data_IF_221951534280
#
_entry.id   IF_221951534280
#
_cell.length_a   1.000
_cell.length_b   1.000
_cell.length_c   1.000
_cell.angle_alpha   90.00
_cell.angle_beta   90.00
_cell.angle_gamma   90.00
#
_symmetry.space_group_name_H-M   'P 1'
#
loop_
_entity.id
_entity.type
_entity.pdbx_description
1 polymer ?
#
# COMPACT_ATOMS: atom_id res chain seq x y z
N UNK A 1 -21.13 -45.48 79.22
CA UNK A 1 -21.75 -45.39 77.73
C UNK A 1 -20.85 -45.33 76.90
N UNK A 2 -20.16 -46.30 76.41
CA UNK A 2 -19.35 -47.05 75.68
C UNK A 2 -21.03 -46.68 74.32
N UNK A 3 -20.00 -46.48 72.97
CA UNK A 3 -18.96 -47.86 72.70
C UNK A 3 -18.75 -47.07 71.09
N UNK A 4 -17.52 -47.48 70.55
CA UNK A 4 -16.86 -48.62 70.08
C UNK A 4 -16.58 -49.30 69.26
N UNK A 5 -15.21 -49.07 68.33
CA UNK A 5 -14.76 -49.85 67.73
C UNK A 5 -15.19 -50.13 66.56
N UNK A 6 -14.43 -50.52 65.35
CA UNK A 6 -14.10 -50.70 63.71
C UNK A 6 -14.45 -52.52 63.89
N UNK A 7 -14.69 -52.27 62.19
CA UNK A 7 -14.27 -53.34 61.08
C UNK A 7 -15.23 -53.17 60.01
N UNK A 8 -14.33 -53.21 58.86
CA UNK A 8 -14.06 -54.56 57.93
C UNK A 8 -13.02 -54.06 56.86
N UNK A 9 -12.18 -55.06 56.55
CA UNK A 9 -11.37 -55.12 55.12
C UNK A 9 -11.90 -55.88 54.22
N UNK A 10 -11.60 -55.29 52.84
CA UNK A 10 -11.05 -55.77 51.84
C UNK A 10 -12.34 -56.09 50.78
N UNK A 11 -11.82 -55.81 49.82
CA UNK A 11 -12.29 -57.13 48.99
C UNK A 11 -11.22 -56.14 47.73
N UNK A 12 -10.11 -56.57 47.27
CA UNK A 12 -9.09 -56.31 46.71
C UNK A 12 -9.62 -55.95 44.79
N UNK A 13 -8.55 -54.54 44.35
CA UNK A 13 -8.72 -54.38 43.51
C UNK A 13 -6.97 -54.24 42.66
N UNK A 14 -7.18 -55.48 41.53
CA UNK A 14 -5.86 -55.76 40.94
C UNK A 14 -5.44 -54.79 40.02
N UNK A 15 -4.42 -54.08 39.76
CA UNK A 15 -4.27 -53.33 39.15
C UNK A 15 -3.94 -53.34 37.58
N UNK A 16 -4.13 -52.39 36.43
CA UNK A 16 -3.81 -52.49 35.22
C UNK A 16 -3.04 -51.61 35.02
N UNK A 17 -1.38 -52.24 34.87
CA UNK A 17 -0.31 -51.52 33.80
C UNK A 17 -0.69 -49.62 33.45
N UNK A 18 0.45 -48.64 33.29
CA UNK A 18 0.57 -47.55 33.27
C UNK A 18 1.09 -47.66 31.65
N UNK A 19 -0.20 -47.76 30.61
CA UNK A 19 -0.16 -47.25 29.06
C UNK A 19 0.13 -45.96 29.06
N UNK A 20 1.77 -45.84 28.79
CA UNK A 20 1.27 -43.77 28.47
C UNK A 20 1.12 -43.87 27.22
N UNK A 21 0.03 -43.35 26.85
CA UNK A 21 -0.22 -42.61 25.69
C UNK A 21 0.73 -41.53 25.49
N UNK A 22 1.73 -41.32 24.93
CA UNK A 22 3.00 -40.59 24.40
C UNK A 22 2.02 -39.83 23.38
N UNK A 23 1.21 -38.48 23.31
CA UNK A 23 0.48 -37.79 22.56
C UNK A 23 1.99 -36.90 21.69
N UNK A 24 2.07 -37.52 20.69
CA UNK A 24 2.90 -36.48 19.30
C UNK A 24 2.39 -35.77 18.93
N UNK A 25 2.67 -34.23 20.03
CA UNK A 25 2.12 -32.94 18.89
C UNK A 25 3.49 -33.20 18.31
N UNK A 26 3.67 -33.58 16.83
CA UNK A 26 4.42 -33.26 16.22
C UNK A 26 4.29 -31.24 15.27
N UNK A 27 4.79 -31.19 16.41
CA UNK A 27 5.16 -29.24 15.90
C UNK A 27 5.83 -29.21 13.96
N UNK A 28 4.67 -29.25 13.31
CA UNK A 28 5.11 -29.04 11.62
C UNK A 28 5.64 -27.87 11.92
N UNK A 29 6.50 -27.34 12.18
CA UNK A 29 7.79 -26.43 11.57
C UNK A 29 7.57 -26.02 10.10
N UNK A 30 6.26 -25.48 9.66
CA UNK A 30 6.62 -25.22 8.41
C UNK A 30 7.52 -24.23 8.04
N UNK A 31 8.58 -25.05 6.93
CA UNK A 31 9.81 -23.84 6.88
C UNK A 31 8.86 -22.07 6.34
N UNK A 32 9.33 -21.19 6.80
CA UNK A 32 9.22 -19.85 6.80
C UNK A 32 10.03 -19.96 5.81
N UNK A 33 9.52 -20.02 4.36
CA UNK A 33 10.09 -19.80 3.11
C UNK A 33 10.08 -17.79 3.50
N UNK A 34 11.07 -17.43 4.02
CA UNK A 34 11.89 -16.03 3.61
C UNK A 34 12.12 -16.10 2.47
N UNK A 35 11.21 -15.58 1.42
CA UNK A 35 11.21 -15.26 -0.03
C UNK A 35 12.22 -13.74 0.16
N UNK A 36 13.43 -13.83 0.79
CA UNK A 36 14.33 -12.91 0.47
C UNK A 36 13.70 -11.91 -0.57
N UNK A 37 13.16 -10.89 -0.30
CA UNK A 37 13.01 -9.83 -0.92
C UNK A 37 13.84 -9.61 -2.03
N UNK A 38 14.27 -9.61 -3.30
CA UNK A 38 15.66 -9.35 -3.63
C UNK A 38 15.80 -7.89 -4.43
N UNK A 39 16.82 -7.46 -3.37
CA UNK A 39 17.31 -5.82 -3.95
C UNK A 39 17.20 -6.18 -4.94
N UNK A 40 16.64 -5.02 -5.94
CA UNK A 40 17.09 -4.96 -7.19
C UNK A 40 18.74 -4.57 -7.55
N UNK A 41 19.56 -4.93 -8.76
CA UNK A 41 20.59 -4.53 -9.06
C UNK A 41 20.60 -2.84 -8.91
N UNK A 42 21.83 -2.06 -8.73
CA UNK A 42 21.80 -0.51 -9.02
C UNK A 42 22.23 -0.24 -10.41
N UNK A 43 21.36 -0.16 -10.94
CA UNK A 43 21.17 0.70 -12.65
C UNK A 43 21.16 2.31 -12.70
N UNK A 44 21.34 2.53 -14.14
CA UNK A 44 21.15 4.13 -14.40
C UNK A 44 19.58 4.45 -14.06
N UNK A 45 17.98 3.48 -14.09
CA UNK A 45 17.33 3.33 -14.46
C UNK A 45 16.53 3.21 -12.77
N UNK A 46 17.49 3.54 -12.39
CA UNK A 46 16.83 3.60 -10.78
C UNK A 46 16.28 5.31 -10.89
N UNK A 47 17.27 6.29 -11.31
CA UNK A 47 17.63 7.53 -10.67
C UNK A 47 16.28 8.52 -11.40
N UNK A 48 15.34 9.16 -10.28
CA UNK A 48 14.66 10.26 -10.69
C UNK A 48 15.00 11.24 -9.27
N UNK A 49 14.99 12.41 -9.65
CA UNK A 49 16.25 13.75 -8.82
C UNK A 49 15.01 14.12 -7.72
N UNK A 50 14.35 13.38 -6.73
CA UNK A 50 13.59 14.09 -5.70
C UNK A 50 14.33 15.38 -4.63
N UNK A 51 15.25 14.97 -4.53
CA UNK A 51 16.18 15.97 -3.79
C UNK A 51 16.51 17.58 -4.61
N UNK A 52 16.60 17.72 -5.84
CA UNK A 52 16.44 18.67 -6.70
C UNK A 52 15.27 19.40 -6.96
N UNK A 53 13.92 18.98 -6.55
CA UNK A 53 12.70 19.60 -6.30
C UNK A 53 11.42 19.32 -4.99
N UNK A 54 11.76 18.57 -4.04
CA UNK A 54 10.94 18.58 -2.51
C UNK A 54 12.09 18.78 -2.32
N UNK A 55 13.03 18.91 -1.85
CA UNK A 55 13.89 18.82 -0.43
C UNK A 55 15.41 19.91 -1.12
N UNK A 56 15.32 20.58 -1.96
CA UNK A 56 16.60 21.14 -2.19
C UNK A 56 16.72 22.46 -1.26
N UNK A 57 16.15 22.93 -0.40
CA UNK A 57 16.04 24.21 0.29
C UNK A 57 16.56 23.33 1.73
N UNK A 58 16.33 21.78 2.22
CA UNK A 58 16.86 21.87 2.64
C UNK A 58 18.43 20.83 3.23
N UNK A 59 19.28 21.48 4.35
CA UNK A 59 20.82 21.37 3.80
C UNK A 59 20.88 19.82 5.26
N UNK A 60 20.28 19.05 4.06
CA UNK A 60 19.66 17.52 4.73
C UNK A 60 19.76 17.11 3.50
N UNK A 61 19.61 17.22 2.00
CA UNK A 61 19.68 16.32 0.91
C UNK A 61 20.64 15.88 0.92
N UNK A 62 20.91 14.11 0.67
CA UNK A 62 21.37 12.90 0.03
C UNK A 62 21.11 13.46 -1.63
N UNK A 63 22.28 13.72 -2.70
CA UNK A 63 22.13 13.82 -3.59
C UNK A 63 21.77 12.61 -4.20
N UNK A 64 21.82 11.37 -3.47
CA UNK A 64 21.22 10.27 -4.12
C UNK A 64 19.67 10.28 -5.01
N UNK A 65 19.53 10.14 -6.22
CA UNK A 65 19.00 9.83 -6.70
C UNK A 65 18.21 8.76 -6.85
N UNK A 66 19.11 8.04 -6.28
CA UNK A 66 18.63 6.33 -7.14
C UNK A 66 17.48 5.77 -5.94
N UNK A 67 16.67 4.69 -6.53
CA UNK A 67 15.72 4.68 -5.89
C UNK A 67 15.07 3.14 -6.54
N UNK A 68 16.02 2.34 -6.80
CA UNK A 68 15.63 1.41 -7.01
C UNK A 68 13.86 0.63 -6.36
N UNK A 69 13.40 -0.14 -6.94
CA UNK A 69 12.21 -0.68 -6.90
C UNK A 69 11.90 -1.85 -6.77
N UNK A 70 11.75 -2.53 -5.71
CA UNK A 70 11.07 -4.02 -5.36
C UNK A 70 9.41 -4.11 -5.93
N UNK A 71 8.94 -5.08 -6.60
CA UNK A 71 7.88 -5.55 -6.75
C UNK A 71 7.46 -6.63 -6.01
N UNK A 72 6.49 -6.88 -5.67
CA UNK A 72 6.24 -7.71 -4.42
C UNK A 72 4.14 -7.96 -5.00
N UNK A 73 4.02 -9.89 -5.90
CA UNK A 73 2.51 -9.55 -6.02
C UNK A 73 1.72 -9.93 -4.66
N UNK A 74 1.48 -9.41 -3.71
CA UNK A 74 0.98 -9.82 -2.16
C UNK A 74 -0.56 -10.55 -2.57
N UNK A 75 -1.36 -10.32 -3.80
CA UNK A 75 -2.48 -10.86 -3.84
C UNK A 75 -2.58 -11.38 -5.54
N UNK A 76 -2.03 -12.77 -5.74
CA UNK A 76 -1.83 -13.23 -7.04
C UNK A 76 -2.93 -12.76 -8.14
N UNK A 77 -2.48 -12.19 -9.07
CA UNK A 77 -3.38 -11.79 -10.48
C UNK A 77 -3.86 -10.34 -9.73
N UNK A 78 -3.99 -9.81 -8.55
CA UNK A 78 -4.97 -8.67 -8.23
C UNK A 78 -4.58 -7.50 -7.50
N UNK A 79 -3.14 -8.00 -6.51
CA UNK A 79 -2.57 -6.52 -6.29
C UNK A 79 -1.26 -7.00 -5.69
N UNK A 80 -0.37 -5.80 -5.78
CA UNK A 80 0.88 -5.43 -6.07
C UNK A 80 1.39 -4.61 -5.53
N UNK A 81 2.75 -4.15 -4.49
CA UNK A 81 3.55 -3.59 -4.10
C UNK A 81 4.79 -2.82 -4.93
N UNK A 82 5.08 -2.04 -4.77
CA UNK A 82 6.29 -1.33 -5.26
C UNK A 82 6.89 -0.48 -4.41
N UNK A 83 7.88 -0.82 -3.82
CA UNK A 83 8.67 -0.27 -2.66
C UNK A 83 9.89 0.34 -3.47
N UNK A 84 9.95 1.86 -3.10
CA UNK A 84 11.11 2.30 -2.95
C UNK A 84 11.79 3.39 -1.93
N UNK A 85 13.11 2.72 -1.69
CA UNK A 85 13.64 3.65 0.08
C UNK A 85 13.59 5.08 -0.61
N UNK A 86 13.30 6.11 -0.09
CA UNK A 86 13.13 7.34 -0.11
C UNK A 86 13.85 7.68 1.31
N UNK A 87 15.30 8.60 1.01
CA UNK A 87 15.83 8.89 2.45
C UNK A 87 16.68 10.31 2.07
N UNK A 88 16.98 11.37 3.39
CA UNK A 88 17.73 12.31 3.37
C UNK A 88 18.49 11.99 3.92
N UNK A 89 20.04 11.98 3.89
CA UNK A 89 20.79 11.89 4.58
C UNK A 89 21.14 10.21 5.47
N UNK A 90 20.87 10.60 6.73
CA UNK A 90 20.59 8.70 7.63
C UNK A 90 19.37 8.20 7.51
N UNK A 91 18.34 9.03 7.08
CA UNK A 91 16.99 8.48 7.60
C UNK A 91 16.21 7.97 6.09
N UNK A 92 16.34 6.58 5.85
CA UNK A 92 16.17 5.63 4.54
C UNK A 92 14.45 5.38 5.55
N UNK A 93 13.33 5.64 4.80
CA UNK A 93 11.95 5.41 4.81
C UNK A 93 11.83 4.08 3.55
N UNK A 94 11.05 2.78 3.44
CA UNK A 94 10.56 2.23 2.48
C UNK A 94 9.31 2.94 2.13
N UNK A 95 9.13 3.16 1.33
CA UNK A 95 7.92 4.27 0.48
C UNK A 95 7.05 3.28 -0.58
N UNK A 96 6.02 2.99 0.17
CA UNK A 96 5.22 1.72 -0.71
C UNK A 96 4.00 2.59 -1.91
N UNK A 97 3.87 2.10 -3.14
CA UNK A 97 2.82 2.32 -3.80
C UNK A 97 2.12 0.86 -3.75
N UNK A 98 0.98 0.82 -3.91
CA UNK A 98 -0.05 -0.43 -4.31
C UNK A 98 -0.78 0.03 -5.48
N UNK A 99 -0.43 -1.06 -6.44
CA UNK A 99 -1.40 -1.56 -7.26
C UNK A 99 -2.27 -2.85 -7.59
N UNK A 100 -3.80 -1.91 -7.69
CA UNK A 100 -4.83 -3.41 -7.25
C UNK A 100 -5.64 -3.02 -8.39
N UNK A 101 -6.01 -4.55 -9.29
CA UNK A 101 -6.49 -4.83 -10.68
C UNK A 101 -8.25 -4.82 -9.64
N UNK A 102 -8.88 -3.75 -10.96
CA UNK A 102 -10.28 -3.65 -10.31
C UNK A 102 -11.42 -4.42 -11.76
N UNK A 103 -12.00 -5.04 -10.51
CA UNK A 103 -13.31 -6.16 -11.21
C UNK A 103 -13.63 -5.61 -12.95
N UNK A 104 -14.67 -6.15 -13.37
CA UNK A 104 -15.54 -6.08 -14.42
C UNK A 104 -16.38 -4.96 -14.11
N UNK A 105 -17.13 -4.87 -12.82
CA UNK A 105 -17.99 -4.31 -12.26
C UNK A 105 -17.71 -2.81 -11.71
N UNK A 106 -16.33 -2.67 -11.25
CA UNK A 106 -15.84 -1.54 -11.44
C UNK A 106 -15.35 -0.82 -12.47
N UNK A 107 -15.46 -1.88 -14.00
CA UNK A 107 -14.60 -1.05 -15.28
C UNK A 107 -13.36 -1.59 -15.74
N UNK A 108 -12.73 -2.87 -14.61
CA UNK A 108 -11.38 -3.09 -15.44
C UNK A 108 -10.44 -1.93 -14.93
N UNK A 109 -9.26 -2.84 -15.64
CA UNK A 109 -8.13 -1.45 -15.41
C UNK A 109 -7.52 -1.58 -14.01
N UNK A 110 -6.85 -0.72 -13.57
CA UNK A 110 -5.90 -0.65 -12.53
C UNK A 110 -5.99 0.72 -11.86
N UNK A 111 -5.63 0.30 -10.19
CA UNK A 111 -5.77 1.39 -9.65
C UNK A 111 -4.82 1.29 -8.87
N UNK A 112 -3.94 2.66 -8.43
CA UNK A 112 -2.57 3.08 -7.78
C UNK A 112 -2.86 4.11 -6.95
N UNK A 113 -2.83 3.27 -5.62
CA UNK A 113 -2.62 3.75 -4.16
C UNK A 113 -1.37 4.47 -3.84
N UNK A 114 -1.28 5.98 -3.60
CA UNK A 114 -0.03 6.62 -2.92
C UNK A 114 1.60 6.16 -4.13
N UNK A 115 1.23 6.62 -4.94
CA UNK A 115 2.15 6.15 -6.25
C UNK A 115 3.65 7.02 -5.67
N UNK A 116 4.76 6.24 -5.74
CA UNK A 116 6.39 6.62 -6.28
C UNK A 116 6.76 7.18 -6.59
N UNK A 117 8.26 7.25 -7.00
CA UNK A 117 8.69 7.90 -7.96
C UNK A 117 8.67 7.02 -9.37
N UNK A 118 8.77 8.16 -10.56
CA UNK A 118 8.19 7.69 -11.63
C UNK A 118 9.52 7.23 -12.08
N UNK A 119 10.36 5.96 -12.10
CA UNK A 119 11.92 5.90 -12.09
C UNK A 119 11.62 5.09 -13.67
N UNK A 120 12.34 5.07 -14.90
CA UNK A 120 12.16 4.30 -15.76
C UNK A 120 12.38 2.93 -14.95
N UNK A 121 12.90 2.26 -13.99
CA UNK A 121 13.16 1.06 -13.83
C UNK A 121 11.15 0.89 -13.16
N UNK A 122 10.40 1.20 -12.44
CA UNK A 122 8.84 1.31 -12.11
C UNK A 122 8.13 1.58 -13.47
N UNK A 123 8.37 2.25 -14.55
CA UNK A 123 7.65 2.47 -15.33
C UNK A 123 7.35 0.88 -16.28
N UNK A 124 8.37 0.45 -16.52
CA UNK A 124 8.59 -0.92 -16.90
C UNK A 124 7.43 -1.80 -16.46
N UNK A 125 7.53 -1.83 -14.64
CA UNK A 125 6.79 -2.71 -13.98
C UNK A 125 5.10 -2.18 -14.37
N UNK A 126 4.87 -1.09 -13.82
CA UNK A 126 3.69 -0.56 -14.32
C UNK A 126 3.61 -1.19 -16.00
N UNK A 127 4.02 -0.56 -16.93
CA UNK A 127 3.74 -0.84 -18.30
C UNK A 127 3.50 -2.57 -18.75
N UNK A 128 4.07 -3.51 -17.64
CA UNK A 128 3.90 -5.12 -17.98
C UNK A 128 2.44 -5.57 -17.14
N UNK A 129 2.21 -4.41 -16.20
CA UNK A 129 0.52 -4.80 -15.49
C UNK A 129 -0.39 -4.01 -16.50
N UNK A 130 -0.18 -2.65 -16.84
CA UNK A 130 -0.86 -2.20 -17.99
C UNK A 130 -1.29 -3.12 -18.97
N UNK A 131 -0.40 -4.09 -19.59
CA UNK A 131 -0.64 -4.84 -20.99
C UNK A 131 -1.15 -5.65 -20.63
N UNK A 132 -1.00 -6.58 -19.30
CA UNK A 132 -2.12 -7.80 -19.19
C UNK A 132 -3.30 -7.77 -18.13
N UNK A 133 -3.71 -6.33 -17.48
CA UNK A 133 -4.31 -6.45 -16.77
C UNK A 133 -5.64 -5.00 -17.43
N UNK A 134 -4.62 -3.63 -18.13
CA UNK A 134 -5.44 -3.24 -18.59
C UNK A 134 -4.65 -2.01 -18.01
N UNK A 135 -5.53 -0.20 -18.48
CA UNK A 135 -4.82 0.46 -18.30
C UNK A 135 -5.26 1.33 -16.57
N UNK A 136 -4.15 2.22 -16.17
CA UNK A 136 -4.34 2.60 -15.27
C UNK A 136 -5.42 3.39 -15.06
N UNK A 137 -6.78 3.22 -14.44
CA UNK A 137 -7.74 4.03 -14.23
C UNK A 137 -7.97 5.49 -13.16
N UNK A 138 -6.82 5.10 -12.01
CA UNK A 138 -7.00 5.76 -10.98
C UNK A 138 -5.66 5.78 -10.47
N UNK A 139 -5.44 6.77 -9.80
CA UNK A 139 -4.63 7.22 -9.05
C UNK A 139 -4.86 7.89 -7.47
N UNK A 140 -4.88 7.35 -7.00
CA UNK A 140 -5.50 8.04 -5.33
C UNK A 140 -4.20 8.60 -4.61
N UNK A 141 -3.94 9.47 -3.95
CA UNK A 141 -3.10 10.30 -2.58
C UNK A 141 -3.89 10.20 -1.63
N UNK A 142 -3.77 8.88 -0.82
CA UNK A 142 -4.13 8.74 0.40
C UNK A 142 -3.44 9.43 1.75
N UNK A 143 -2.79 9.99 1.54
CA UNK A 143 -1.82 10.83 2.26
C UNK A 143 -1.02 12.13 2.51
N UNK A 144 -1.04 12.27 3.78
CA UNK A 144 -0.14 14.02 3.81
C UNK A 144 1.23 14.29 3.13
N UNK A 145 2.13 12.87 3.60
CA UNK A 145 3.50 12.10 3.60
C UNK A 145 4.04 12.73 2.39
N UNK A 146 5.17 13.59 2.65
CA UNK A 146 5.88 14.54 1.27
C UNK A 146 6.42 13.62 0.60
N UNK A 147 7.11 12.16 0.78
CA UNK A 147 7.22 11.58 -0.13
C UNK A 147 6.54 10.96 -0.81
N UNK A 148 5.51 10.98 -0.22
CA UNK A 148 4.00 11.01 -2.00
C UNK A 148 4.02 11.70 -2.47
N UNK A 149 3.51 13.20 -1.78
CA UNK A 149 3.26 14.41 -2.60
C UNK A 149 3.88 14.70 -3.63
N UNK A 150 5.43 14.67 -3.16
CA UNK A 150 6.78 15.09 -4.34
C UNK A 150 6.34 14.22 -5.84
N UNK A 151 5.94 12.86 -5.48
CA UNK A 151 5.98 11.68 -6.60
C UNK A 151 4.31 11.77 -7.55
N UNK A 152 3.66 12.23 -6.50
CA UNK A 152 2.19 12.60 -7.35
C UNK A 152 2.00 12.97 -8.32
N UNK A 153 2.73 13.98 -8.44
CA UNK A 153 2.26 14.77 -9.90
C UNK A 153 2.94 13.96 -10.72
N UNK A 154 4.14 14.25 -10.91
CA UNK A 154 5.01 13.27 -11.86
C UNK A 154 4.76 11.64 -12.15
N UNK A 155 4.37 11.54 -11.05
CA UNK A 155 3.36 9.86 -11.79
C UNK A 155 2.28 10.19 -12.36
N UNK A 156 1.27 10.93 -12.06
CA UNK A 156 0.17 10.77 -12.57
C UNK A 156 0.14 11.40 -14.29
N UNK A 157 1.36 12.46 -14.48
CA UNK A 157 1.66 12.50 -15.87
C UNK A 157 1.79 11.44 -16.50
N UNK A 158 2.34 10.16 -16.06
CA UNK A 158 2.51 9.21 -17.44
C UNK A 158 0.94 8.71 -17.88
N UNK A 159 0.28 9.39 -16.70
CA UNK A 159 -1.16 8.69 -16.86
C UNK A 159 -1.90 9.47 -17.10
N UNK A 160 -2.23 10.43 -18.12
CA UNK A 160 -3.32 11.39 -18.32
C UNK A 160 -4.48 11.52 -18.23
N UNK A 161 -4.65 10.36 -18.94
CA UNK A 161 -6.50 9.27 -18.93
C UNK A 161 -7.08 9.29 -17.16
N UNK A 162 -5.85 8.64 -16.40
CA UNK A 162 -6.50 8.29 -15.04
C UNK A 162 -7.27 9.61 -14.43
N UNK A 163 -8.69 8.82 -13.21
CA UNK A 163 -8.51 10.20 -12.53
C UNK A 163 -7.93 9.99 -11.36
N UNK A 164 -7.27 11.24 -11.32
CA UNK A 164 -6.89 11.52 -9.81
C UNK A 164 -8.08 11.34 -8.80
N UNK A 165 -7.82 11.26 -8.10
CA UNK A 165 -8.15 11.35 -6.00
C UNK A 165 -7.38 11.73 -5.44
N UNK A 166 -7.98 12.65 -4.25
CA UNK A 166 -7.21 13.55 -3.40
C UNK A 166 -8.10 13.63 -2.26
N UNK A 167 -7.09 13.82 -1.15
CA UNK A 167 -8.16 13.78 0.37
C UNK A 167 -8.55 15.38 0.65
N UNK A 168 -9.60 16.00 0.86
CA UNK A 168 -9.70 17.67 1.26
C UNK A 168 -8.20 17.92 1.97
N UNK A 169 -8.05 19.27 1.54
CA UNK A 169 -7.11 20.09 2.63
C UNK A 169 -5.74 19.35 2.78
N UNK A 170 -5.52 18.13 1.88
CA UNK A 170 -4.35 17.71 2.30
C UNK A 170 -2.98 17.80 1.32
N UNK A 171 -3.45 18.44 0.56
CA UNK A 171 -2.70 19.33 -0.75
C UNK A 171 -1.50 20.31 -0.28
N UNK A 172 -1.95 21.42 -0.01
CA UNK A 172 -0.75 22.06 -0.19
C UNK A 172 -1.39 22.59 1.40
N UNK A 173 -0.19 23.37 1.84
CA UNK A 173 0.23 23.73 3.55
C UNK A 173 1.17 24.88 3.46
N UNK A 174 1.21 25.97 3.99
CA UNK A 174 0.09 26.60 5.47
C UNK A 174 -0.36 26.96 3.90
N UNK A 175 -0.55 27.54 2.50
CA UNK A 175 -1.34 28.04 1.96
C UNK A 175 -1.48 27.26 1.19
N UNK A 176 -3.29 27.05 0.32
CA UNK A 176 -3.87 25.83 -0.10
C UNK A 176 -3.13 26.68 -1.42
N UNK A 177 -2.49 25.61 -2.22
CA UNK A 177 -1.87 26.07 -3.49
C UNK A 177 -3.14 25.31 -4.57
N UNK A 178 -3.01 25.84 -5.54
CA UNK A 178 -3.71 25.00 -7.02
C UNK A 178 -2.97 23.67 -7.33
N UNK A 179 -3.19 22.28 -7.32
CA UNK A 179 -3.21 21.43 -7.71
C UNK A 179 -2.09 21.36 -8.82
N UNK A 180 -2.50 21.99 -9.91
CA UNK A 180 -1.46 22.41 -10.80
C UNK A 180 -0.13 22.74 -10.15
N UNK A 181 0.74 23.57 -9.59
CA UNK A 181 1.63 23.92 -9.23
C UNK A 181 2.31 22.66 -9.02
N UNK A 182 2.18 21.44 -8.21
CA UNK A 182 2.44 20.25 -8.19
C UNK A 182 2.72 18.99 -9.11
N UNK A 183 2.45 19.55 -10.65
CA UNK A 183 2.27 18.20 -11.58
C UNK A 183 1.26 17.63 -11.82
N UNK A 184 0.48 17.81 -11.21
CA UNK A 184 -1.43 17.09 -11.49
C UNK A 184 -1.64 17.76 -12.92
N UNK A 185 -1.76 17.02 -13.70
CA UNK A 185 -2.19 17.35 -15.23
C UNK A 185 -4.02 17.41 -15.83
N UNK A 186 -4.47 16.43 -14.85
CA UNK A 186 -5.75 15.86 -14.88
C UNK A 186 -6.87 17.30 -14.34
N UNK A 187 -7.34 17.32 -14.94
CA UNK A 187 -9.15 18.48 -14.75
C UNK A 187 -10.38 17.86 -15.38
N UNK A 188 -11.28 18.58 -14.62
CA UNK A 188 -12.89 18.67 -14.64
C UNK A 188 -12.87 17.14 -13.97
N UNK A 189 -13.94 16.36 -14.81
CA UNK A 189 -14.04 14.88 -14.00
C UNK A 189 -12.72 13.92 -14.22
N UNK A 190 -11.64 13.76 -14.47
CA UNK A 190 -10.53 13.59 -13.97
C UNK A 190 -9.79 13.92 -12.84
N UNK A 191 -10.12 14.92 -12.05
CA UNK A 191 -9.44 15.51 -11.04
C UNK A 191 -10.83 15.70 -9.83
N UNK A 192 -10.44 14.93 -8.94
CA UNK A 192 -11.99 14.38 -7.81
C UNK A 192 -11.29 14.49 -6.24
N UNK A 193 -12.19 14.94 -5.53
CA UNK A 193 -11.69 14.61 -3.88
C UNK A 193 -12.36 13.75 -3.61
N UNK A 194 -11.54 12.34 -2.50
CA UNK A 194 -12.06 11.57 -1.70
C UNK A 194 -12.72 12.61 -0.67
N UNK A 195 -13.92 12.84 0.12
CA UNK A 195 -14.44 13.58 1.09
C UNK A 195 -14.99 12.64 1.79
N UNK A 196 -15.04 12.42 3.24
CA UNK A 196 -15.34 12.02 4.05
C UNK A 196 -17.08 11.93 4.08
N UNK A 197 -18.04 11.28 4.58
CA UNK A 197 -19.22 11.25 4.27
C UNK A 197 -19.81 12.40 5.23
N UNK A 198 -19.11 12.97 5.85
CA UNK A 198 -19.12 14.09 7.05
C UNK A 198 -18.90 15.39 6.16
N UNK A 199 -18.08 15.46 5.13
CA UNK A 199 -17.48 16.26 4.70
C UNK A 199 -18.08 16.88 3.08
N UNK A 200 -18.45 18.26 3.04
CA UNK A 200 -18.41 18.45 1.71
C UNK A 200 -16.84 18.82 0.34
N UNK A 201 -16.39 18.31 -0.36
CA UNK A 201 -15.52 18.59 -1.24
C UNK A 201 -15.19 20.09 -1.37
N UNK A 202 -14.16 20.56 -1.74
CA UNK A 202 -13.67 21.93 -1.30
C UNK A 202 -14.31 21.98 -2.61
N UNK A 203 -14.76 23.56 -2.49
CA UNK A 203 -15.63 24.67 -3.82
C UNK A 203 -15.25 24.43 -4.91
N UNK A 204 -14.05 24.22 -5.41
CA UNK A 204 -13.66 23.61 -6.60
C UNK A 204 -13.82 22.20 -7.54
N UNK A 205 -14.11 21.14 -6.74
CA UNK A 205 -14.35 19.91 -6.73
C UNK A 205 -15.85 19.50 -6.71
N UNK A 206 -17.16 20.61 -6.57
CA UNK A 206 -18.04 20.15 -6.15
C UNK A 206 -18.41 19.29 -7.26
N UNK A 207 -18.78 20.27 -8.00
CA UNK A 207 -19.57 20.40 -9.50
C UNK A 207 -19.40 18.46 -9.94
N UNK A 208 -17.90 18.01 -9.93
CA UNK A 208 -17.68 16.77 -10.16
C UNK A 208 -18.19 15.83 -9.59
N UNK A 209 -17.54 16.06 -8.02
CA UNK A 209 -18.12 15.20 -7.09
C UNK A 209 -19.42 15.21 -6.78
N UNK A 210 -20.47 16.00 -7.23
CA UNK A 210 -21.76 15.74 -6.96
C UNK A 210 -22.78 15.05 -8.21
N UNK A 211 -21.70 15.35 -9.35
CA UNK A 211 -22.19 14.58 -10.58
C UNK A 211 -22.23 12.90 -10.61
N UNK A 212 -20.60 12.43 -10.29
CA UNK A 212 -20.72 11.33 -10.07
C UNK A 212 -20.30 10.91 -8.26
N UNK A 213 -20.97 10.77 -7.31
CA UNK A 213 -20.92 10.82 -5.85
C UNK A 213 -20.01 9.20 -5.14
N UNK A 214 -20.69 8.28 -6.06
CA UNK A 214 -19.54 6.96 -5.84
C UNK A 214 -18.12 6.89 -6.93
N UNK A 215 -17.10 6.73 -6.26
CA UNK A 215 -15.96 6.30 -6.95
C UNK A 215 -16.18 5.28 -7.60
N UNK A 216 -15.94 4.75 -9.09
CA UNK A 216 -16.32 4.01 -9.68
C UNK A 216 -15.77 2.37 -9.03
N UNK A 217 -14.30 2.32 -8.18
CA UNK A 217 -13.56 1.27 -7.88
C UNK A 217 -14.89 1.12 -6.64
N UNK A 218 -15.45 1.87 -6.19
CA UNK A 218 -16.15 0.91 -4.57
C UNK A 218 -17.06 -0.21 -5.27
N UNK A 219 -17.18 -0.59 -6.00
CA UNK A 219 -17.73 -1.27 -6.37
C UNK A 219 -16.97 -2.83 -5.79
N UNK A 220 -15.22 -2.67 -5.71
CA UNK A 220 -14.98 -3.72 -5.47
C UNK A 220 -14.72 -3.96 -3.93
N UNK A 221 -15.38 -3.09 -3.21
CA UNK A 221 -15.24 -2.86 -1.80
C UNK A 221 -16.76 -3.20 -0.98
#
# INVERSE_FOLDING_TARGET
VSSGWSNIDSVASAAPSAEGIASAVASAVAPAIASAIASPAMSADVTWPLGKVAFSLLPLAGTSSRRATVEEEVVKGTIWTHDQIQGVVNVNVPVRQTVVKLSEAAGGGLLVHNPVAPTPQLMAMMDALVQKHGPVRHIVLGTVALEHKATFGPFAQRYPNATVWLQPGQWAFPVNLPIELSGVTQRGPKLRQLAPPSTSPEKGYRYYASANPTPEWAADI
#
